data_IF_035910826347
#
_entry.id   IF_035910826347
#
_cell.length_a   1.000
_cell.length_b   1.000
_cell.length_c   1.000
_cell.angle_alpha   90.00
_cell.angle_beta   90.00
_cell.angle_gamma   90.00
#
_symmetry.space_group_name_H-M   'P 1'
#
loop_
_entity.id
_entity.type
_entity.pdbx_description
1 polymer ?
#
# COMPACT_ATOMS: atom_id res chain seq x y z
N UNK A 1 0.04 15.36 5.73
CA UNK A 1 0.81 14.76 5.04
C UNK A 1 -0.28 14.67 3.80
N UNK A 2 -0.66 15.88 2.90
CA UNK A 2 -1.63 16.27 2.10
C UNK A 2 -1.40 15.21 0.89
N UNK A 3 -0.53 14.87 0.21
CA UNK A 3 0.11 14.04 -0.79
C UNK A 3 -0.87 12.48 -0.90
N UNK A 4 -1.12 12.11 0.24
CA UNK A 4 -1.92 10.97 0.41
C UNK A 4 -3.53 11.15 0.23
N UNK A 5 -3.74 12.34 0.50
CA UNK A 5 -5.13 13.16 0.53
C UNK A 5 -5.21 13.22 -0.95
N UNK A 6 -4.27 13.79 -1.96
CA UNK A 6 -4.38 13.96 -3.37
C UNK A 6 -4.47 12.83 -3.84
N UNK A 7 -3.84 11.75 -3.36
CA UNK A 7 -3.79 10.24 -4.57
C UNK A 7 -5.23 9.66 -4.13
N UNK A 8 -5.91 9.84 -3.09
CA UNK A 8 -6.84 9.28 -2.48
C UNK A 8 -8.07 9.94 -3.69
N UNK A 9 -8.13 11.73 -3.60
CA UNK A 9 -8.84 12.29 -4.46
C UNK A 9 -8.91 12.02 -5.75
N UNK A 10 -7.39 11.68 -6.84
CA UNK A 10 -7.19 11.66 -7.88
C UNK A 10 -7.91 10.27 -7.69
N UNK A 11 -7.72 9.21 -7.09
CA UNK A 11 -8.39 7.67 -7.19
C UNK A 11 -9.85 8.23 -7.26
N UNK A 12 -10.77 8.66 -6.55
CA UNK A 12 -12.17 9.18 -6.40
C UNK A 12 -12.24 9.91 -8.09
N UNK A 13 -12.21 10.39 -8.43
CA UNK A 13 -11.77 11.03 -9.78
C UNK A 13 -11.66 10.58 -11.01
N UNK A 14 -11.05 8.39 -10.85
CA UNK A 14 -10.72 7.96 -11.61
C UNK A 14 -9.24 8.71 -12.33
N UNK A 15 -8.58 9.72 -12.04
CA UNK A 15 -7.23 9.54 -12.47
C UNK A 15 -6.08 8.61 -12.24
N UNK A 16 -5.75 8.22 -13.14
CA UNK A 16 -4.29 7.23 -12.51
C UNK A 16 -3.70 7.97 -11.59
N UNK A 17 -2.54 7.30 -11.04
CA UNK A 17 -1.60 7.88 -10.54
C UNK A 17 -0.27 6.60 -10.91
N UNK A 18 0.51 7.23 -11.63
CA UNK A 18 2.20 5.87 -11.74
C UNK A 18 3.21 6.28 -10.81
N UNK A 19 3.55 5.35 -10.58
CA UNK A 19 4.92 5.25 -10.12
C UNK A 19 6.14 6.11 -10.64
N UNK A 20 7.03 6.60 -10.05
CA UNK A 20 8.13 6.76 -10.65
C UNK A 20 8.68 6.09 -11.57
N UNK A 21 9.13 5.97 -12.78
CA UNK A 21 10.03 5.55 -13.79
C UNK A 21 11.55 6.19 -14.31
N UNK A 22 12.30 5.44 -14.83
CA UNK A 22 13.58 6.19 -14.81
C UNK A 22 13.49 6.54 -16.22
N UNK A 23 12.83 6.19 -17.05
CA UNK A 23 12.54 6.46 -18.52
C UNK A 23 11.13 7.91 -18.83
N UNK A 24 10.51 7.75 -17.83
CA UNK A 24 9.31 8.84 -17.70
C UNK A 24 9.18 10.25 -16.61
N UNK A 25 9.76 9.70 -15.54
CA UNK A 25 10.10 11.02 -14.94
C UNK A 25 10.71 11.79 -14.98
N UNK A 26 10.17 13.08 -13.94
CA UNK A 26 10.91 14.45 -14.23
C UNK A 26 11.18 14.54 -12.76
N UNK A 27 11.79 15.50 -12.72
CA UNK A 27 12.21 16.02 -11.25
C UNK A 27 10.82 16.12 -10.04
N UNK A 28 10.11 16.12 -10.62
CA UNK A 28 8.63 16.61 -9.95
C UNK A 28 7.60 15.53 -10.52
N UNK A 29 6.41 15.91 -9.91
CA UNK A 29 5.15 15.59 -10.74
C UNK A 29 5.06 15.42 -12.21
N UNK A 30 4.39 14.99 -12.67
CA UNK A 30 4.28 15.20 -14.18
C UNK A 30 2.77 14.68 -14.86
N UNK A 31 2.29 15.05 -15.70
CA UNK A 31 1.22 14.90 -17.16
C UNK A 31 1.69 13.69 -17.96
N UNK A 32 1.47 12.44 -18.07
CA UNK A 32 1.19 11.54 -19.15
C UNK A 32 0.39 10.86 -19.41
N UNK A 33 -0.42 11.01 -20.57
CA UNK A 33 -1.17 10.44 -21.39
C UNK A 33 -2.49 10.48 -20.18
N UNK A 34 -2.92 11.43 -19.96
CA UNK A 34 -3.99 11.66 -18.38
C UNK A 34 -3.67 10.80 -17.12
N UNK A 35 -2.96 10.29 -16.87
CA UNK A 35 -2.04 9.82 -15.94
C UNK A 35 -1.10 11.17 -14.82
N UNK A 36 -1.27 10.85 -13.57
CA UNK A 36 -0.46 11.72 -12.84
C UNK A 36 1.34 10.36 -12.77
N UNK A 37 2.33 11.31 -13.04
CA UNK A 37 3.56 10.33 -12.73
C UNK A 37 4.23 11.16 -11.98
N UNK A 38 4.60 10.36 -10.74
CA UNK A 38 5.35 10.42 -10.00
C UNK A 38 6.88 10.68 -10.22
N UNK A 39 7.28 12.25 -10.09
CA UNK A 39 8.90 12.75 -9.93
C UNK A 39 9.43 11.74 -8.88
N UNK A 40 11.37 11.52 -9.41
CA UNK A 40 12.19 11.15 -9.11
C UNK A 40 12.80 11.90 -7.60
N UNK A 41 12.53 13.35 -7.75
CA UNK A 41 12.66 13.67 -6.19
C UNK A 41 11.45 13.21 -5.33
N UNK A 42 10.36 12.14 -5.09
CA UNK A 42 9.95 11.76 -4.11
C UNK A 42 10.86 10.80 -3.74
N UNK A 43 11.66 10.29 -4.52
CA UNK A 43 12.26 8.71 -3.84
C UNK A 43 13.53 9.26 -2.96
N UNK A 44 13.41 8.96 -1.40
CA UNK A 44 14.01 8.99 -0.71
C UNK A 44 15.68 8.64 -0.85
N UNK A 45 16.37 9.51 -0.26
CA UNK A 45 17.63 9.65 -0.68
C UNK A 45 18.22 9.23 -2.01
N UNK A 46 17.05 10.13 -3.08
CA UNK A 46 17.56 10.43 -4.32
C UNK A 46 18.23 11.72 -4.32
N UNK A 47 19.41 12.06 -4.32
CA UNK A 47 19.89 14.10 -4.42
C UNK A 47 19.59 14.77 -6.22
N UNK A 48 18.83 15.92 -5.85
CA UNK A 48 18.93 16.41 -7.12
C UNK A 48 20.07 16.35 -8.58
N UNK A 49 21.50 16.08 -8.16
CA UNK A 49 22.34 16.20 -8.78
C UNK A 49 22.25 14.53 -9.01
N UNK A 50 22.11 13.34 -8.67
CA UNK A 50 21.63 12.13 -9.70
C UNK A 50 20.45 12.20 -10.11
N UNK A 51 19.44 12.96 -9.91
CA UNK A 51 18.30 12.76 -11.12
C UNK A 51 18.45 13.44 -12.14
N UNK A 52 19.28 14.41 -12.25
CA UNK A 52 19.82 15.27 -12.76
C UNK A 52 20.77 14.87 -14.22
N UNK A 53 21.78 14.34 -13.31
CA UNK A 53 22.22 13.00 -13.94
C UNK A 53 21.61 12.00 -14.98
N UNK A 54 20.73 11.68 -14.29
CA UNK A 54 19.68 10.55 -14.87
C UNK A 54 19.04 11.19 -16.13
N UNK A 55 18.37 12.13 -16.01
CA UNK A 55 17.27 12.72 -17.16
C UNK A 55 18.40 13.12 -17.96
N UNK A 56 19.76 14.12 -17.77
CA UNK A 56 20.50 14.73 -19.25
C UNK A 56 21.19 13.07 -19.91
N UNK A 57 21.44 11.96 -19.00
CA UNK A 57 21.79 10.78 -19.81
C UNK A 57 20.66 9.72 -20.20
N UNK A 58 19.68 10.03 -19.96
CA UNK A 58 18.28 9.57 -21.26
C UNK A 58 18.29 10.55 -22.32
N UNK A 59 18.61 11.80 -21.78
CA UNK A 59 18.45 12.61 -23.15
C UNK A 59 19.54 12.50 -23.91
N UNK A 60 20.35 12.48 -23.91
CA UNK A 60 21.68 12.14 -24.84
C UNK A 60 21.82 11.47 -25.38
N UNK A 61 21.74 9.95 -24.50
CA UNK A 61 22.15 8.90 -24.82
C UNK A 61 20.77 7.62 -25.48
N UNK A 62 19.69 7.90 -25.09
CA UNK A 62 18.33 7.66 -25.06
C UNK A 62 18.14 7.03 -23.78
N UNK A 63 16.51 6.28 -24.06
CA UNK A 63 16.00 5.44 -22.95
C UNK A 63 17.07 4.09 -22.19
N UNK A 64 17.06 3.97 -21.22
CA UNK A 64 17.89 2.94 -20.90
C UNK A 64 16.78 1.59 -21.01
N UNK A 65 17.59 0.71 -21.02
CA UNK A 65 16.80 -0.58 -21.97
C UNK A 65 16.82 -2.10 -20.92
N UNK A 66 17.22 -1.65 -19.67
CA UNK A 66 17.30 -2.71 -18.76
C UNK A 66 18.09 -1.96 -17.55
N UNK A 67 17.46 -2.84 -16.27
CA UNK A 67 18.46 -2.71 -14.92
C UNK A 67 19.96 -2.70 -15.07
N UNK A 68 20.76 -3.41 -15.65
CA UNK A 68 22.56 -3.53 -16.08
C UNK A 68 22.48 -2.16 -16.62
N UNK A 69 21.83 -2.03 -18.06
CA UNK A 69 22.23 -0.44 -18.95
C UNK A 69 22.12 0.65 -17.65
N UNK A 70 21.12 0.45 -16.96
CA UNK A 70 20.91 1.51 -16.11
C UNK A 70 22.31 1.75 -15.48
N UNK A 71 22.66 0.62 -14.25
CA UNK A 71 23.78 0.68 -13.61
C UNK A 71 24.89 1.03 -14.21
N UNK A 72 25.11 0.35 -15.36
CA UNK A 72 26.08 0.71 -15.93
C UNK A 72 26.33 2.17 -16.60
N UNK A 73 25.50 2.57 -16.85
CA UNK A 73 25.20 4.21 -17.32
C UNK A 73 25.67 5.09 -16.33
N UNK A 74 24.97 4.61 -15.52
CA UNK A 74 24.77 5.74 -13.76
C UNK A 74 25.69 5.77 -12.58
N UNK A 75 26.77 4.43 -12.37
CA UNK A 75 27.11 3.75 -11.38
C UNK A 75 27.92 5.02 -10.67
N UNK A 76 28.54 5.83 -11.17
CA UNK A 76 29.08 6.67 -10.82
C UNK A 76 28.12 7.56 -9.76
N UNK A 77 26.98 7.95 -10.27
CA UNK A 77 26.03 8.49 -9.37
C UNK A 77 25.27 7.59 -8.28
N UNK A 78 25.64 6.13 -8.37
CA UNK A 78 24.98 4.87 -7.28
C UNK A 78 25.50 4.90 -6.22
N UNK A 79 25.02 4.79 -5.68
CA UNK A 79 24.94 3.80 -3.83
C UNK A 79 24.19 2.62 -4.31
N UNK A 80 24.60 1.60 -3.21
CA UNK A 80 23.50 0.28 -2.78
C UNK A 80 22.16 0.39 -2.18
N UNK A 81 21.95 1.74 -1.68
CA UNK A 81 20.85 2.86 -1.07
C UNK A 81 19.86 3.39 -2.45
N UNK A 82 20.74 3.72 -3.04
CA UNK A 82 20.05 4.88 -3.78
C UNK A 82 19.28 3.33 -5.25
N UNK A 83 20.26 2.55 -5.26
CA UNK A 83 19.41 1.41 -6.36
C UNK A 83 18.41 0.60 -5.73
N UNK A 84 18.89 0.35 -4.72
CA UNK A 84 17.54 -0.81 -3.54
C UNK A 84 16.11 0.36 -3.97
N UNK A 85 16.64 1.87 -3.54
CA UNK A 85 15.03 2.91 -3.04
C UNK A 85 14.70 2.96 -4.89
N UNK A 86 15.67 2.97 -6.47
CA UNK A 86 14.97 2.46 -7.39
C UNK A 86 13.77 1.69 -7.95
N UNK A 87 15.13 0.63 -6.96
CA UNK A 87 13.77 -0.85 -7.08
C UNK A 87 12.66 -0.89 -6.15
N UNK A 88 12.16 -0.65 -4.70
CA UNK A 88 11.73 -0.34 -4.08
C UNK A 88 10.80 0.87 -4.42
N UNK A 89 11.16 1.67 -5.24
CA UNK A 89 9.77 2.66 -5.54
C UNK A 89 9.33 2.11 -7.01
N UNK A 90 9.86 1.19 -7.75
CA UNK A 90 8.76 0.58 -8.65
C UNK A 90 9.60 1.28 -9.88
N UNK A 91 10.89 2.42 -10.18
CA UNK A 91 10.82 2.82 -11.03
C UNK A 91 11.64 1.85 -12.12
N UNK A 92 12.22 0.68 -12.01
CA UNK A 92 12.45 -0.41 -12.85
C UNK A 92 11.33 -1.15 -13.41
N UNK A 93 10.49 -1.41 -13.21
CA UNK A 93 8.80 -2.19 -13.53
C UNK A 93 9.13 -2.04 -14.84
N UNK A 94 9.33 -1.50 -15.39
CA UNK A 94 8.76 -1.20 -17.29
C UNK A 94 10.27 -1.93 -17.78
N UNK A 95 11.21 -2.45 -17.09
CA UNK A 95 12.21 -3.29 -17.54
C UNK A 95 11.93 -4.69 -17.63
N UNK A 96 10.64 -4.88 -16.88
CA UNK A 96 9.52 -6.46 -17.14
C UNK A 96 10.34 -7.46 -15.99
N UNK A 97 11.56 -7.26 -15.03
CA UNK A 97 11.88 -7.85 -14.28
C UNK A 97 11.12 -7.70 -12.86
N UNK A 98 10.64 -8.56 -12.30
CA UNK A 98 9.81 -8.24 -10.77
C UNK A 98 10.87 -7.85 -9.61
N UNK A 99 10.69 -7.29 -8.53
CA UNK A 99 11.45 -6.41 -7.93
C UNK A 99 12.47 -7.19 -7.10
N UNK A 100 11.53 -7.95 -6.43
CA UNK A 100 12.26 -9.44 -6.09
C UNK A 100 13.48 -9.95 -6.68
N UNK A 101 13.28 -10.07 -7.87
CA UNK A 101 14.17 -10.72 -8.77
C UNK A 101 15.79 -9.66 -8.85
N UNK A 102 15.14 -8.09 -9.02
CA UNK A 102 15.93 -7.51 -9.18
C UNK A 102 16.67 -6.88 -7.88
N UNK A 103 15.93 -7.22 -7.01
CA UNK A 103 16.70 -6.62 -5.70
C UNK A 103 18.04 -8.01 -5.47
N UNK A 104 18.14 -8.91 -6.03
CA UNK A 104 19.26 -10.02 -5.95
C UNK A 104 20.05 -9.94 -6.17
N UNK A 105 19.98 -9.33 -7.42
CA UNK A 105 21.04 -9.00 -9.06
C UNK A 105 21.36 -7.89 -9.13
N UNK A 106 21.14 -6.77 -8.59
CA UNK A 106 21.60 -5.27 -8.50
C UNK A 106 23.22 -5.12 -8.13
N UNK A 107 23.49 -6.11 -6.86
CA UNK A 107 24.33 -5.72 -5.98
C UNK A 107 25.86 -5.97 -6.67
N UNK A 108 25.26 -7.37 -7.88
CA UNK A 108 26.64 -7.81 -8.33
C UNK A 108 27.20 -6.76 -9.78
N UNK A 109 25.88 -6.93 -10.00
CA UNK A 109 25.47 -5.21 -11.30
C UNK A 109 26.76 -4.65 -11.10
N UNK A 110 26.15 -3.27 -9.62
CA UNK A 110 26.72 -2.33 -9.43
C UNK A 110 28.30 -2.53 -8.77
N UNK A 111 28.95 -3.73 -8.47
CA UNK A 111 30.05 -4.10 -8.19
C UNK A 111 30.61 -4.57 -9.25
N UNK A 112 30.33 -5.13 -10.49
CA UNK A 112 30.61 -5.22 -11.81
C UNK A 112 31.25 -3.94 -12.97
N UNK A 113 30.23 -2.83 -12.31
CA UNK A 113 30.17 -1.54 -13.07
C UNK A 113 31.38 -0.82 -12.27
N UNK A 114 31.48 -0.67 -10.93
CA UNK A 114 32.49 -0.14 -10.66
C UNK A 114 33.64 -1.10 -10.78
N UNK A 115 33.77 -1.81 -11.11
CA UNK A 115 35.34 -2.87 -11.56
C UNK A 115 35.75 -2.88 -12.85
N UNK A 116 34.73 -2.46 -14.10
CA UNK A 116 35.26 -2.15 -15.41
C UNK A 116 35.37 -1.20 -15.35
N UNK A 117 34.66 0.37 -14.52
CA UNK A 117 35.28 1.62 -15.11
C UNK A 117 36.82 1.87 -13.92
N UNK A 118 37.25 0.98 -13.12
CA UNK A 118 38.73 0.93 -12.42
C UNK A 118 39.46 0.44 -13.49
N UNK A 119 39.27 -0.65 -14.06
CA UNK A 119 39.84 -1.04 -15.46
C UNK A 119 39.59 -0.60 -16.35
N UNK A 120 39.26 0.40 -16.88
CA UNK A 120 39.24 1.07 -17.77
C UNK A 120 40.19 2.56 -17.61
N UNK A 121 40.33 2.95 -16.14
CA UNK A 121 40.83 4.10 -15.83
C UNK A 121 42.63 3.87 -16.01
N UNK A 122 42.70 2.29 -15.27
CA UNK A 122 43.85 1.79 -15.34
C UNK A 122 44.91 1.64 -16.11
N UNK A 123 43.97 1.64 -17.45
CA UNK A 123 44.59 1.55 -18.82
C UNK A 123 44.48 -0.08 -19.19
N UNK A 124 44.50 -0.99 -17.94
CA UNK A 124 44.05 -2.44 -18.33
C UNK A 124 42.98 -2.37 -19.40
N UNK A 125 43.41 -2.74 -20.19
CA UNK A 125 42.02 -3.37 -21.55
C UNK A 125 41.78 -4.51 -21.32
N UNK A 126 40.00 -4.36 -20.65
CA UNK A 126 39.23 -5.68 -20.57
C UNK A 126 39.27 -6.60 -21.32
N UNK A 127 39.60 -7.82 -20.87
CA UNK A 127 39.30 -8.83 -21.78
C UNK A 127 37.87 -8.79 -23.13
N UNK A 128 36.79 -7.21 -22.22
CA UNK A 128 35.47 -7.53 -22.88
C UNK A 128 35.28 -6.56 -23.79
N UNK A 129 36.90 -5.39 -24.37
CA UNK A 129 36.62 -4.28 -24.87
C UNK A 129 37.49 -5.65 -26.40
N UNK A 130 37.69 -6.59 -26.48
CA UNK A 130 38.02 -7.08 -27.60
C UNK A 130 37.31 -8.53 -27.96
N UNK A 131 35.86 -8.61 -27.34
CA UNK A 131 35.19 -9.87 -27.35
C UNK A 131 34.24 -9.44 -28.42
N UNK A 132 33.24 -10.01 -29.64
CA UNK A 132 32.41 -9.53 -30.08
C UNK A 132 31.14 -9.61 -29.59
N UNK A 133 30.09 -8.82 -29.90
CA UNK A 133 28.92 -8.52 -29.38
C UNK A 133 28.00 -10.38 -28.96
N UNK A 134 27.82 -11.13 -29.91
CA UNK A 134 27.11 -12.50 -29.41
C UNK A 134 28.19 -12.84 -28.19
N UNK A 135 29.08 -12.77 -27.78
CA UNK A 135 29.87 -13.20 -26.35
C UNK A 135 29.36 -12.31 -24.89
N UNK A 136 29.13 -11.05 -25.49
CA UNK A 136 28.46 -9.91 -24.52
C UNK A 136 27.43 -10.85 -23.75
N UNK A 137 26.42 -11.09 -24.31
CA UNK A 137 25.35 -11.75 -23.91
C UNK A 137 25.59 -13.21 -22.84
N UNK A 138 26.80 -13.68 -23.02
CA UNK A 138 27.26 -14.74 -21.87
C UNK A 138 27.43 -14.52 -20.63
N UNK A 139 28.00 -12.64 -20.82
CA UNK A 139 28.63 -12.24 -19.49
C UNK A 139 27.25 -10.99 -18.87
N UNK A 140 26.13 -11.55 -19.56
CA UNK A 140 25.30 -10.72 -18.76
C UNK A 140 24.94 -11.41 -17.55
N UNK A 141 24.90 -10.06 -16.41
CA UNK A 141 24.35 -10.68 -15.17
C UNK A 141 22.68 -11.72 -15.29
N UNK A 142 22.54 -12.74 -14.79
CA UNK A 142 21.36 -13.53 -15.06
C UNK A 142 20.63 -12.95 -13.85
N UNK A 143 19.66 -12.40 -13.93
CA UNK A 143 18.48 -11.60 -12.77
C UNK A 143 17.63 -12.87 -12.85
N UNK A 144 17.82 -13.47 -11.76
CA UNK A 144 17.17 -14.88 -11.56
C UNK A 144 15.70 -14.82 -11.42
N UNK A 145 14.98 -15.85 -11.92
CA UNK A 145 13.67 -15.87 -11.91
C UNK A 145 13.02 -16.52 -10.66
N UNK A 146 12.35 -15.77 -9.97
CA UNK A 146 12.09 -16.16 -8.42
C UNK A 146 10.43 -15.17 -8.24
N UNK A 147 9.25 -15.84 -7.31
CA UNK A 147 8.30 -15.38 -7.16
C UNK A 147 8.39 -13.81 -6.85
N UNK A 148 7.51 -12.60 -7.24
CA UNK A 148 7.56 -11.57 -6.52
C UNK A 148 7.30 -11.15 -4.92
N UNK A 149 7.86 -10.19 -4.40
CA UNK A 149 6.95 -9.89 -3.20
C UNK A 149 5.51 -9.91 -2.57
N UNK A 150 5.23 -10.24 -1.67
CA UNK A 150 3.77 -10.10 -1.66
C UNK A 150 3.41 -8.73 -1.41
N UNK A 151 2.14 -8.50 -2.06
CA UNK A 151 1.44 -6.87 -2.08
C UNK A 151 1.69 -6.13 -1.11
N UNK A 152 1.56 -6.94 0.15
CA UNK A 152 1.94 -5.89 1.41
C UNK A 152 2.97 -5.70 1.44
N UNK A 153 4.06 -6.23 0.93
CA UNK A 153 5.69 -6.47 0.76
C UNK A 153 6.09 -4.80 -0.05
N UNK A 154 5.00 -4.94 -1.17
CA UNK A 154 5.51 -4.06 -2.09
C UNK A 154 5.06 -2.81 -1.64
N UNK A 155 3.98 -2.42 -1.26
CA UNK A 155 3.34 -1.30 -0.47
C UNK A 155 4.00 -0.87 0.70
N UNK A 156 4.61 -1.63 1.33
CA UNK A 156 5.55 -1.40 2.99
C UNK A 156 6.76 -0.39 1.95
N UNK A 157 7.28 -1.38 0.98
CA UNK A 157 8.68 -0.57 0.04
C UNK A 157 8.05 0.96 -0.36
N UNK A 158 7.03 1.04 -0.87
CA UNK A 158 6.47 2.53 -1.33
C UNK A 158 6.16 3.53 -0.44
N UNK A 159 5.96 3.00 0.82
CA UNK A 159 5.70 3.97 2.18
C UNK A 159 7.07 3.97 2.55
N UNK A 160 8.20 3.28 2.45
CA UNK A 160 9.26 3.33 3.47
C UNK A 160 9.94 4.28 2.15
N UNK A 161 10.08 4.33 0.94
CA UNK A 161 11.01 5.15 0.07
C UNK A 161 10.19 5.96 -0.24
N UNK A 162 8.95 6.34 -0.88
CA UNK A 162 7.83 7.73 -1.55
C UNK A 162 7.04 8.23 -0.28
N UNK A 163 7.19 7.79 1.03
CA UNK A 163 6.27 8.07 2.14
C UNK A 163 5.01 8.11 2.11
N UNK A 164 4.55 7.60 1.00
CA UNK A 164 3.13 6.92 0.29
C UNK A 164 2.80 5.91 -0.43
N UNK A 165 1.60 5.52 -0.38
CA UNK A 165 1.12 4.39 -1.23
C UNK A 165 0.72 4.66 -2.58
N UNK A 166 1.38 4.34 -3.68
CA UNK A 166 1.25 4.59 -5.35
C UNK A 166 0.23 3.83 -5.53
N UNK A 167 0.55 2.42 -5.73
CA UNK A 167 -0.08 1.18 -6.72
C UNK A 167 -1.28 0.49 -5.80
N UNK A 168 -1.98 0.88 -4.19
CA UNK A 168 -2.89 0.76 -3.58
C UNK A 168 -2.44 1.44 -2.34
N UNK A 169 -3.62 0.62 -1.53
CA UNK A 169 -3.26 1.31 0.08
C UNK A 169 -3.47 -0.28 0.59
N UNK A 170 -3.09 -0.23 1.46
CA UNK A 170 -3.54 -1.54 2.82
C UNK A 170 -4.75 -1.55 3.19
N UNK A 171 -5.53 -0.63 3.28
CA UNK A 171 -6.63 -0.88 3.09
C UNK A 171 -8.04 -1.01 2.35
N UNK A 172 -7.73 -0.81 1.24
CA UNK A 172 -8.73 -0.90 0.20
C UNK A 172 -9.26 -1.68 0.17
N UNK A 173 -9.18 -3.08 0.52
CA UNK A 173 -10.10 -4.40 0.83
C UNK A 173 -11.31 -3.97 1.94
N UNK A 174 -10.92 -2.96 2.69
CA UNK A 174 -11.77 -2.61 3.81
C UNK A 174 -12.41 -0.98 3.38
N UNK A 175 -12.34 -0.31 2.09
CA UNK A 175 -13.13 0.67 2.44
C UNK A 175 -14.23 1.04 2.11
N UNK A 176 -15.19 0.22 1.45
CA UNK A 176 -16.34 0.27 1.92
C UNK A 176 -16.78 -0.06 3.13
N UNK A 177 -16.46 -0.74 3.94
CA UNK A 177 -16.58 -0.89 5.25
C UNK A 177 -16.42 0.30 5.84
N UNK A 178 -15.02 0.62 5.71
CA UNK A 178 -14.42 1.69 6.37
C UNK A 178 -15.53 3.40 6.31
N UNK A 179 -15.83 3.38 4.97
CA UNK A 179 -17.00 4.43 4.71
C UNK A 179 -17.78 4.34 5.21
N UNK A 180 -18.27 3.24 5.57
CA UNK A 180 -19.48 3.02 6.10
C UNK A 180 -19.67 3.35 7.47
N UNK A 181 -18.05 3.30 8.20
CA UNK A 181 -18.29 2.92 9.91
C UNK A 181 -17.67 4.63 10.50
N UNK A 182 -17.10 5.02 9.39
CA UNK A 182 -16.79 6.49 10.08
C UNK A 182 -17.45 7.73 10.10
N UNK A 183 -17.56 8.31 10.84
CA UNK A 183 -17.89 9.35 11.32
C UNK A 183 -16.81 11.09 10.58
N UNK A 184 -15.60 10.56 10.71
CA UNK A 184 -14.55 11.62 10.46
C UNK A 184 -13.44 11.02 9.62
N UNK A 185 -12.74 11.50 8.86
CA UNK A 185 -11.36 11.31 8.04
C UNK A 185 -10.04 11.57 8.96
N UNK A 186 -9.48 11.27 9.04
CA UNK A 186 -7.75 11.39 9.47
C UNK A 186 -7.01 12.80 9.19
N UNK A 187 -7.83 13.31 7.83
CA UNK A 187 -7.63 14.45 7.40
C UNK A 187 -8.45 15.83 7.62
N UNK A 188 -9.18 15.37 8.27
CA UNK A 188 -10.35 16.14 8.92
C UNK A 188 -10.04 17.19 10.50
N UNK A 189 -9.03 16.17 10.96
CA UNK A 189 -8.18 16.73 11.81
C UNK A 189 -7.01 17.48 11.71
N UNK A 190 -6.77 17.40 10.51
CA UNK A 190 -6.03 18.96 9.95
C UNK A 190 -5.99 20.40 9.88
N UNK A 191 -5.25 21.14 10.57
CA UNK A 191 -5.66 22.58 10.32
C UNK A 191 -5.81 22.77 8.79
N UNK A 192 -6.82 23.76 8.78
CA UNK A 192 -6.78 24.69 7.80
C UNK A 192 -5.77 26.24 7.26
N UNK A 193 -5.13 25.98 6.64
CA UNK A 193 -3.51 26.98 7.08
C UNK A 193 -4.25 28.46 6.72
N UNK A 194 -6.01 28.26 5.83
CA UNK A 194 -6.48 29.83 5.86
C UNK A 194 -6.95 29.80 6.98
N UNK A 195 -7.88 29.42 7.62
CA UNK A 195 -8.58 29.47 8.92
C UNK A 195 -8.06 29.47 10.54
N UNK A 196 -6.63 28.60 10.30
CA UNK A 196 -6.29 27.85 11.85
C UNK A 196 -6.72 26.79 12.65
N UNK A 197 -8.06 26.55 12.11
CA UNK A 197 -8.99 25.22 12.45
C UNK A 197 -9.22 24.18 11.28
N UNK A 198 -9.82 23.37 12.52
CA UNK A 198 -10.02 22.25 11.99
C UNK A 198 -11.62 21.71 11.58
N UNK A 199 -11.75 21.06 10.55
CA UNK A 199 -13.16 20.32 9.99
C UNK A 199 -13.56 19.49 11.38
N UNK A 200 -12.87 18.87 12.42
CA UNK A 200 -13.79 18.58 13.04
C UNK A 200 -13.86 19.03 14.44
N UNK A 201 -14.75 19.32 15.32
CA UNK A 201 -14.87 20.19 16.50
C UNK A 201 -14.52 19.71 17.64
N UNK A 202 -13.34 20.78 18.09
CA UNK A 202 -13.42 20.36 19.61
C UNK A 202 -14.59 19.05 20.16
N UNK A 203 -13.81 18.66 21.19
CA UNK A 203 -14.56 17.70 22.31
C UNK A 203 -16.12 17.25 21.43
N UNK A 204 -16.02 17.36 20.09
CA UNK A 204 -17.17 16.03 18.95
C UNK A 204 -16.97 15.17 19.50
N UNK A 205 -17.88 14.06 19.57
CA UNK A 205 -17.66 12.51 19.32
C UNK A 205 -17.26 11.97 18.23
N UNK A 206 -16.51 11.60 17.47
CA UNK A 206 -16.13 10.63 16.05
C UNK A 206 -15.52 9.51 16.92
N UNK A 207 -15.99 9.12 14.79
CA UNK A 207 -15.58 7.09 15.07
C UNK A 207 -14.59 7.51 13.67
N UNK A 208 -13.09 7.23 13.41
CA UNK A 208 -12.22 7.50 12.34
C UNK A 208 -11.44 5.80 12.56
N UNK A 209 -11.07 4.98 11.30
CA UNK A 209 -11.07 4.19 11.03
C UNK A 209 -9.31 4.12 10.50
N UNK A 210 -8.43 3.09 10.51
CA UNK A 210 -7.38 2.62 9.70
C UNK A 210 -6.69 1.90 10.53
N UNK A 211 -5.19 1.82 10.39
CA UNK A 211 -4.38 1.25 10.25
C UNK A 211 -3.25 1.90 11.66
N UNK A 212 -2.99 1.13 12.88
CA UNK A 212 -1.92 1.91 13.47
C UNK A 212 -0.44 1.59 13.42
N UNK A 213 -0.27 2.70 12.86
CA UNK A 213 1.72 2.83 12.12
C UNK A 213 2.49 3.16 13.54
N UNK A 214 2.47 3.38 14.40
CA UNK A 214 2.43 3.92 15.24
C UNK A 214 2.28 3.73 16.90
N UNK A 215 2.95 2.89 17.82
CA UNK A 215 2.49 2.62 19.06
C UNK A 215 3.29 2.59 20.43
N UNK A 216 3.17 3.65 20.71
CA UNK A 216 4.03 4.37 22.04
C UNK A 216 3.90 4.44 23.41
N UNK A 217 3.91 3.39 24.01
CA UNK A 217 3.21 3.02 25.52
C UNK A 217 4.19 4.29 26.54
N UNK A 218 3.94 4.77 27.55
CA UNK A 218 4.23 5.73 28.39
C UNK A 218 3.72 5.43 29.78
N UNK A 219 4.59 5.40 30.68
CA UNK A 219 3.98 5.66 31.83
C UNK A 219 3.65 6.24 32.73
N UNK A 220 2.31 6.86 33.10
CA UNK A 220 1.75 8.14 33.60
C UNK A 220 2.83 8.18 35.09
N UNK A 221 2.65 9.87 35.87
CA UNK A 221 3.35 10.53 37.26
C UNK A 221 2.27 9.10 37.85
N UNK A 222 0.96 8.60 37.87
CA UNK A 222 0.85 7.72 38.69
C UNK A 222 1.23 5.68 38.40
N UNK A 223 2.00 6.09 37.46
CA UNK A 223 2.68 4.37 38.01
C UNK A 223 1.64 4.14 36.62
N UNK A 224 0.32 4.38 36.00
CA UNK A 224 -0.34 3.20 35.26
C UNK A 224 0.07 3.71 33.76
N UNK A 225 0.07 2.86 32.34
CA UNK A 225 0.05 2.53 31.34
C UNK A 225 -0.83 3.35 30.28
N UNK A 226 -0.41 4.31 29.52
CA UNK A 226 -1.11 4.71 29.03
C UNK A 226 -0.79 4.74 27.19
N UNK A 227 -0.71 4.69 26.08
CA UNK A 227 -0.28 4.41 25.01
C UNK A 227 -1.17 5.91 23.90
N UNK A 228 -0.12 6.41 22.99
CA UNK A 228 0.29 6.93 22.05
C UNK A 228 0.03 6.15 20.46
N UNK A 229 -0.80 6.46 19.68
CA UNK A 229 -1.04 5.52 18.98
C UNK A 229 -1.01 6.66 17.45
N UNK A 230 -0.09 6.58 16.50
CA UNK A 230 -0.58 6.99 14.82
C UNK A 230 -1.44 6.41 14.20
N UNK A 231 -2.92 6.43 13.80
CA UNK A 231 -3.36 5.73 12.94
C UNK A 231 -3.62 6.52 11.92
N UNK A 232 -3.38 5.72 10.82
CA UNK A 232 -3.67 6.10 9.47
C UNK A 232 -4.00 5.64 8.77
N UNK A 233 -5.35 6.31 7.68
CA UNK A 233 -6.53 5.94 6.86
C UNK A 233 -6.21 5.99 5.63
N UNK A 234 -7.65 6.27 4.64
CA UNK A 234 -7.01 6.23 2.90
C UNK A 234 -6.29 8.09 2.73
N UNK A 235 -6.54 8.62 3.75
CA UNK A 235 -6.07 10.16 3.42
C UNK A 235 -5.01 10.70 4.12
N UNK A 236 -4.78 10.05 5.30
CA UNK A 236 -3.92 10.94 5.87
C UNK A 236 -3.50 10.33 7.24
N UNK A 237 -2.94 11.01 8.51
CA UNK A 237 -2.78 9.96 9.62
C UNK A 237 -3.44 11.37 11.21
N UNK A 238 -3.68 10.01 12.07
CA UNK A 238 -4.24 11.20 13.12
C UNK A 238 -3.16 10.81 14.52
N UNK A 239 -3.40 11.45 15.98
CA UNK A 239 -2.45 10.93 16.76
C UNK A 239 -3.84 10.82 17.62
N UNK A 240 -4.04 9.18 18.16
CA UNK A 240 -4.53 8.58 19.35
C UNK A 240 -4.11 8.96 20.74
N UNK A 241 -5.21 9.11 21.15
CA UNK A 241 -4.11 9.30 22.90
C UNK A 241 -5.33 8.30 23.67
N UNK A 242 -4.51 7.29 24.42
CA UNK A 242 -5.66 6.05 24.90
C UNK A 242 -5.01 6.51 26.47
N UNK A 243 -5.81 7.00 27.08
CA UNK A 243 -5.73 6.89 28.71
C UNK A 243 -5.46 5.51 29.22
N UNK A 244 -4.98 5.78 30.43
CA UNK A 244 -4.50 4.38 31.42
C UNK A 244 -5.73 3.30 31.31
N UNK A 245 -7.03 4.09 31.42
CA UNK A 245 -8.56 2.87 31.70
C UNK A 245 -8.80 2.33 30.75
N UNK A 246 -8.65 3.37 29.61
CA UNK A 246 -8.88 2.33 28.01
C UNK A 246 -7.89 1.92 27.50
N UNK A 247 -6.44 2.12 27.93
CA UNK A 247 -5.62 1.31 27.62
C UNK A 247 -5.61 -0.14 28.53
N UNK A 248 -6.07 -0.16 29.41
CA UNK A 248 -6.27 -1.39 29.99
C UNK A 248 -7.46 -2.12 29.83
N UNK A 249 -8.50 -1.21 29.36
CA UNK A 249 -9.32 -1.98 28.61
C UNK A 249 -9.18 -2.99 27.35
N UNK A 250 -8.34 -2.15 26.45
CA UNK A 250 -8.10 -2.41 24.80
C UNK A 250 -7.06 -2.77 24.38
N UNK A 251 -6.05 -2.91 25.41
CA UNK A 251 -4.22 -3.98 25.23
C UNK A 251 -4.64 -4.74 24.31
N UNK A 252 -5.64 -5.70 24.60
CA UNK A 252 -5.52 -7.31 24.07
C UNK A 252 -5.68 -6.75 22.47
N UNK A 253 -6.77 -5.82 22.15
CA UNK A 253 -6.95 -5.27 20.47
C UNK A 253 -5.71 -4.87 20.10
N UNK A 254 -5.07 -3.73 20.88
CA UNK A 254 -3.71 -3.09 20.16
C UNK A 254 -2.48 -4.02 20.10
N UNK A 255 -2.41 -5.29 20.82
CA UNK A 255 -1.29 -6.43 20.87
C UNK A 255 -1.41 -7.60 19.75
N UNK A 256 -2.77 -7.58 19.35
CA UNK A 256 -3.34 -8.10 18.32
C UNK A 256 -3.49 -7.46 17.12
N UNK A 257 -3.84 -6.69 16.73
CA UNK A 257 -3.93 -5.86 15.51
C UNK A 257 -3.85 -4.85 14.93
N UNK A 258 -3.28 -4.53 13.74
CA UNK A 258 -2.79 -2.69 13.36
C UNK A 258 -4.02 -2.48 13.10
N UNK A 259 -5.48 -3.28 12.70
CA UNK A 259 -6.47 -2.46 11.83
C UNK A 259 -7.70 -2.23 13.05
N UNK A 260 -8.59 -1.06 12.77
CA UNK A 260 -8.25 -0.73 14.07
C UNK A 260 -9.73 0.63 13.58
N UNK A 261 -10.92 0.45 14.37
CA UNK A 261 -12.02 2.10 14.74
C UNK A 261 -11.35 2.18 15.68
N UNK A 262 -11.44 3.78 16.33
CA UNK A 262 -11.43 4.45 16.51
C UNK A 262 -12.47 5.01 17.41
N UNK A 263 -13.08 5.23 18.33
CA UNK A 263 -14.17 6.45 18.72
C UNK A 263 -13.96 6.94 19.82
N UNK A 264 -13.70 8.11 19.72
CA UNK A 264 -13.37 9.15 21.05
C UNK A 264 -14.04 10.62 20.50
N UNK A 265 -13.40 11.31 22.05
CA UNK A 265 -13.62 12.86 21.81
C UNK A 265 -12.26 13.29 20.97
N UNK A 266 -12.89 15.11 20.06
CA UNK A 266 -11.79 15.43 19.32
C UNK A 266 -10.96 16.23 20.41
N UNK A 267 -9.91 16.44 20.32
CA UNK A 267 -9.31 17.99 21.20
C UNK A 267 -8.42 18.51 19.88
N UNK A 268 -9.10 19.74 19.46
CA UNK A 268 -9.08 20.80 18.91
C UNK A 268 -8.56 21.82 19.36
N UNK A 269 -6.98 22.40 18.94
CA UNK A 269 -6.85 23.74 19.50
C UNK A 269 -6.29 24.40 18.31
N UNK A 270 -6.73 25.98 18.71
CA UNK A 270 -6.12 26.64 17.20
C UNK A 270 -4.92 26.82 17.01
N UNK A 271 -4.44 26.77 16.00
CA UNK A 271 -3.06 26.94 15.23
C UNK A 271 -2.35 25.24 15.20
N UNK A 272 -2.95 24.13 15.80
CA UNK A 272 -2.52 23.22 16.25
C UNK A 272 -3.61 21.50 15.42
N UNK A 273 -2.82 20.72 14.93
CA UNK A 273 -3.80 19.39 14.09
C UNK A 273 -4.77 18.86 15.52
N UNK A 274 -5.98 18.56 15.32
CA UNK A 274 -6.25 17.72 15.82
C UNK A 274 -6.20 16.19 16.36
N UNK A 275 -6.39 15.80 17.89
CA UNK A 275 -6.25 14.56 17.97
C UNK A 275 -7.33 14.02 18.83
N UNK A 276 -7.42 12.67 18.56
CA UNK A 276 -8.68 11.96 19.28
C UNK A 276 -7.96 11.22 20.40
N UNK A 277 -8.87 11.52 21.58
CA UNK A 277 -8.91 11.33 22.83
C UNK A 277 -9.60 9.99 22.83
N UNK A 278 -8.96 8.67 22.70
CA UNK A 278 -9.59 7.16 22.65
C UNK A 278 -10.97 7.37 23.28
N UNK A 279 -11.81 6.64 23.53
CA UNK A 279 -12.76 5.98 24.34
C UNK A 279 -13.20 4.75 23.90
N UNK A 280 -13.28 3.80 23.01
CA UNK A 280 -13.53 2.73 22.01
C UNK A 280 -12.70 2.22 21.16
N UNK A 281 -12.34 0.65 21.50
CA UNK A 281 -11.72 0.48 20.31
C UNK A 281 -11.43 -0.72 19.77
N UNK A 282 -12.64 -0.67 18.03
CA UNK A 282 -12.90 -2.01 17.46
C UNK A 282 -11.88 -2.61 16.15
N UNK A 283 -11.92 -3.92 16.52
CA UNK A 283 -10.79 -4.72 15.21
C UNK A 283 -11.54 -4.51 14.08
N UNK A 284 -10.93 -4.37 12.92
CA UNK A 284 -12.04 -4.31 11.33
C UNK A 284 -12.11 -5.68 11.60
N UNK A 285 -12.02 -6.94 11.70
CA UNK A 285 -12.20 -8.32 11.87
C UNK A 285 -13.50 -8.81 12.90
N UNK A 286 -13.65 -7.44 13.70
CA UNK A 286 -14.87 -7.68 14.99
C UNK A 286 -15.88 -7.08 14.34
N UNK A 287 -15.96 -6.46 13.00
CA UNK A 287 -17.05 -5.71 12.50
C UNK A 287 -17.85 -6.91 11.92
N UNK A 288 -19.09 -6.92 11.73
CA UNK A 288 -19.58 -8.37 10.89
C UNK A 288 -20.09 -7.57 9.16
N UNK A 289 -19.59 -8.58 8.50
CA UNK A 289 -19.89 -8.02 7.18
C UNK A 289 -20.80 -8.47 6.11
N UNK A 290 -21.54 -8.09 5.35
CA UNK A 290 -21.77 -9.18 4.55
C UNK A 290 -21.46 -9.76 3.30
N UNK A 291 -21.60 -11.19 3.36
CA UNK A 291 -21.00 -11.72 1.70
C UNK A 291 -22.36 -11.87 0.86
N UNK A 292 -22.72 -11.28 0.06
CA UNK A 292 -23.76 -11.58 -1.40
C UNK A 292 -22.84 -12.09 -2.37
N UNK A 293 -23.82 -13.25 -2.62
CA UNK A 293 -23.63 -14.83 -3.71
C UNK A 293 -25.11 -14.62 -4.13
N UNK A 294 -24.81 -14.10 -5.86
CA UNK A 294 -25.64 -13.90 -6.94
C UNK A 294 -25.84 -15.21 -7.69
N UNK A 295 -27.44 -16.12 -7.59
CA UNK A 295 -27.61 -16.75 -8.71
C UNK A 295 -28.53 -16.38 -9.62
N UNK A 296 -28.86 -17.11 -10.82
CA UNK A 296 -29.58 -16.82 -11.54
C UNK A 296 -30.93 -16.82 -11.16
N UNK A 297 -31.32 -17.92 -10.74
CA UNK A 297 -33.04 -18.70 -10.39
C UNK A 297 -32.62 -19.48 -8.53
N UNK A 298 -33.93 -19.56 -8.01
CA UNK A 298 -33.59 -20.47 -6.88
C UNK A 298 -33.69 -21.54 -7.48
N UNK A 299 -33.48 -22.51 -8.21
CA UNK A 299 -32.97 -23.70 -8.63
C UNK A 299 -31.46 -24.14 -9.12
N UNK A 300 -31.00 -23.19 -9.64
CA UNK A 300 -29.50 -22.90 -9.63
C UNK A 300 -28.77 -22.62 -8.58
N UNK A 301 -29.39 -21.70 -7.19
CA UNK A 301 -28.34 -22.06 -6.04
C UNK A 301 -28.71 -23.64 -5.21
N UNK A 302 -29.73 -24.06 -5.15
CA UNK A 302 -29.95 -25.45 -4.85
C UNK A 302 -29.47 -26.28 -5.25
N UNK A 303 -29.19 -25.85 -7.02
CA UNK A 303 -28.18 -27.15 -7.20
C UNK A 303 -26.40 -27.10 -7.20
N UNK A 304 -26.33 -25.69 -6.40
CA UNK A 304 -24.87 -25.40 -6.31
C UNK A 304 -24.75 -25.37 -4.45
N UNK A 305 -25.63 -25.94 -3.89
CA UNK A 305 -26.23 -25.30 -2.33
C UNK A 305 -24.45 -26.35 -1.64
N UNK A 306 -24.66 -27.83 -1.73
CA UNK A 306 -23.71 -28.48 -1.04
C UNK A 306 -22.32 -27.79 -1.49
N UNK A 307 -21.88 -27.53 -2.67
CA UNK A 307 -21.04 -27.14 -3.23
C UNK A 307 -20.32 -25.77 -1.88
N UNK A 308 -21.37 -24.82 -2.68
CA UNK A 308 -20.96 -23.74 -1.29
C UNK A 308 -20.67 -24.00 -0.08
N UNK A 309 -21.81 -24.51 0.41
CA UNK A 309 -21.25 -25.09 1.80
C UNK A 309 -20.23 -25.78 2.11
N UNK A 310 -19.76 -26.51 1.98
CA UNK A 310 -18.45 -27.32 1.62
C UNK A 310 -17.04 -26.48 1.59
N UNK A 311 -17.29 -24.76 0.87
CA UNK A 311 -16.52 -24.09 0.87
C UNK A 311 -16.16 -22.87 2.47
N UNK A 312 -17.58 -23.19 3.10
CA UNK A 312 -17.61 -22.47 4.40
C UNK A 312 -17.86 -23.55 5.09
N UNK A 313 -17.41 -24.48 5.29
CA UNK A 313 -16.63 -25.37 6.44
C UNK A 313 -15.21 -24.91 7.20
N UNK A 314 -14.80 -24.61 6.26
CA UNK A 314 -13.30 -24.17 7.13
C UNK A 314 -13.37 -22.46 7.38
N UNK A 315 -14.57 -22.19 7.44
CA UNK A 315 -15.03 -20.30 7.11
C UNK A 315 -15.50 -19.73 8.68
N UNK A 316 -15.81 -20.43 9.41
CA UNK A 316 -16.13 -20.12 10.43
C UNK A 316 -16.13 -18.74 11.01
N UNK A 317 -17.20 -17.91 11.23
CA UNK A 317 -16.87 -16.49 12.18
C UNK A 317 -18.19 -15.31 12.19
N UNK A 318 -17.95 -14.34 12.00
CA UNK A 318 -18.99 -13.27 12.11
C UNK A 318 -20.02 -13.12 11.24
N UNK A 319 -19.19 -13.08 9.89
CA UNK A 319 -20.36 -12.74 8.59
C UNK A 319 -21.18 -13.39 8.24
N UNK A 320 -21.88 -12.48 7.58
CA UNK A 320 -23.35 -12.87 7.18
C UNK A 320 -23.22 -13.23 5.55
N UNK A 321 -23.54 -14.69 5.18
CA UNK A 321 -23.92 -14.79 3.79
C UNK A 321 -25.50 -14.26 3.80
N UNK A 322 -25.67 -13.76 2.18
CA UNK A 322 -26.67 -13.30 1.89
C UNK A 322 -27.16 -13.87 0.09
N UNK A 323 -27.72 -14.72 0.04
CA UNK A 323 -28.02 -16.02 -0.90
C UNK A 323 -28.98 -14.55 -2.05
N UNK A 324 -29.12 -14.13 -3.39
CA UNK A 324 -29.57 -13.47 -4.57
C UNK A 324 -30.27 -14.18 -5.62
N UNK A 325 -31.25 -14.38 -5.82
CA UNK A 325 -31.75 -15.40 -6.89
C UNK A 325 -32.31 -13.68 -7.57
N UNK A 326 -31.82 -13.60 -8.69
CA UNK A 326 -32.18 -12.11 -9.84
C UNK A 326 -33.46 -12.59 -10.75
N UNK A 327 -34.05 -14.03 -10.79
CA UNK A 327 -35.00 -14.14 -11.83
C UNK A 327 -36.13 -13.75 -10.42
N UNK A 328 -35.91 -14.42 -9.55
CA UNK A 328 -37.37 -13.97 -8.59
C UNK A 328 -37.49 -13.62 -7.71
N UNK A 329 -36.32 -11.62 -7.87
CA UNK A 329 -35.44 -11.08 -6.89
C UNK A 329 -35.68 -11.23 -5.63
N UNK A 330 -35.26 -12.56 -5.68
CA UNK A 330 -35.49 -12.91 -3.97
C UNK A 330 -34.06 -12.68 -2.96
N UNK A 331 -34.42 -12.52 -2.26
CA UNK A 331 -33.10 -11.82 -0.55
C UNK A 331 -33.23 -13.17 0.47
N UNK A 332 -32.58 -14.73 0.24
CA UNK A 332 -32.10 -15.40 1.84
C UNK A 332 -31.27 -14.83 2.44
N UNK A 333 -31.11 -14.64 3.72
CA UNK A 333 -29.69 -14.49 4.65
C UNK A 333 -29.80 -16.29 4.71
N UNK A 334 -28.53 -16.50 5.27
CA UNK A 334 -27.99 -18.07 6.21
C UNK A 334 -28.40 -17.50 7.50
N UNK A 335 -28.74 -18.60 7.94
CA UNK A 335 -29.08 -18.76 9.68
C UNK A 335 -28.06 -18.56 9.97
N UNK A 336 -28.19 -17.47 11.55
CA UNK A 336 -27.17 -16.90 12.05
C UNK A 336 -26.14 -18.03 13.20
N UNK A 337 -26.72 -19.74 12.92
CA UNK A 337 -25.22 -20.29 12.95
C UNK A 337 -24.52 -20.88 11.66
N UNK A 338 -24.37 -20.60 10.72
CA UNK A 338 -24.06 -20.70 9.34
C UNK A 338 -23.15 -19.79 8.96
N UNK A 339 -22.99 -18.95 9.90
CA UNK A 339 -21.66 -16.96 9.63
C UNK A 339 -20.61 -17.98 9.35
N UNK A 340 -19.82 -16.60 8.59
CA UNK A 340 -18.55 -17.44 8.12
C UNK A 340 -17.85 -16.31 8.43
N UNK A 341 -16.05 -16.22 7.80
CA UNK A 341 -15.07 -15.51 8.53
C UNK A 341 -14.78 -15.41 6.16
N UNK A 342 -15.39 -14.23 6.16
CA UNK A 342 -14.72 -13.36 4.63
C UNK A 342 -13.23 -13.42 4.64
N UNK A 343 -12.66 -14.48 4.16
CA UNK A 343 -11.16 -13.99 3.90
C UNK A 343 -11.11 -13.80 2.12
N UNK A 344 -9.61 -12.91 1.89
CA UNK A 344 -9.41 -12.90 0.50
C UNK A 344 -9.18 -14.47 -0.36
N UNK A 345 -9.29 -15.37 0.42
CA UNK A 345 -8.79 -16.62 -0.42
C UNK A 345 -10.33 -17.54 -0.56
N UNK A 346 -11.06 -17.22 0.78
CA UNK A 346 -12.83 -17.58 0.21
C UNK A 346 -13.36 -16.85 -0.70
N UNK A 347 -13.15 -15.24 -0.99
CA UNK A 347 -14.03 -14.77 -2.14
C UNK A 347 -13.16 -15.30 -3.26
N UNK A 348 -11.73 -15.52 -3.12
CA UNK A 348 -11.07 -15.60 -4.91
C UNK A 348 -11.59 -16.89 -4.92
N UNK A 349 -12.03 -18.32 -4.16
CA UNK A 349 -12.29 -19.38 -4.45
C UNK A 349 -14.20 -19.29 -5.26
N UNK A 350 -14.30 -18.02 -4.60
CA UNK A 350 -15.88 -18.43 -4.93
C UNK A 350 -16.25 -17.61 -6.37
N UNK A 351 -15.26 -16.52 -6.23
CA UNK A 351 -15.10 -15.83 -7.52
C UNK A 351 -14.63 -16.67 -8.59
N UNK A 352 -13.74 -17.70 -8.54
CA UNK A 352 -13.00 -18.83 -9.60
C UNK A 352 -14.58 -19.56 -9.89
N UNK A 353 -15.33 -19.98 -9.07
CA UNK A 353 -16.35 -21.12 -9.18
C UNK A 353 -17.64 -20.51 -9.59
N UNK A 354 -18.20 -19.23 -8.73
CA UNK A 354 -19.29 -18.61 -9.23
C UNK A 354 -18.93 -17.35 -10.24
N UNK A 355 -18.30 -16.95 -10.48
CA UNK A 355 -17.76 -15.95 -11.26
C UNK A 355 -17.70 -14.29 -10.52
N UNK A 356 -16.68 -13.86 -10.46
CA UNK A 356 -16.56 -12.51 -9.84
C UNK A 356 -17.48 -10.95 -9.66
N UNK A 357 -18.93 -11.32 -10.93
CA UNK A 357 -19.69 -10.44 -11.00
C UNK A 357 -20.82 -11.13 -9.88
N UNK A 358 -20.76 -12.02 -9.42
CA UNK A 358 -21.88 -12.44 -8.52
C UNK A 358 -21.32 -12.54 -7.03
N UNK A 359 -20.00 -12.17 -6.54
CA UNK A 359 -19.65 -12.25 -5.44
C UNK A 359 -19.22 -10.40 -5.14
N UNK A 360 -20.00 -10.21 -3.85
CA UNK A 360 -19.21 -9.25 -3.51
C UNK A 360 -19.48 -9.01 -1.62
N UNK A 361 -19.00 -8.38 -1.14
CA UNK A 361 -18.95 -7.82 0.17
C UNK A 361 -19.22 -6.18 0.35
N UNK A 362 -20.14 -6.18 1.29
CA UNK A 362 -20.61 -4.76 2.23
C UNK A 362 -20.53 -4.86 3.74
#
# INVERSE_FOLDING_TARGET
DKVAGYIYACRQMNINILPPDVNESELGFSVSNGSIRFGLSAIKNLGRPTIQALINERNENGKFVSMQDFITRMFSNLSRRVTENFIKSGAFDTFGNNRRSMMMAYGEMLDRAIKQSKDAITGQMSLFDLVDDDIKEEFEIKIPNVPEYTKQELLAFEKEVLGVYVSGHPLDEYAKMWEKHISARTIDFEIDEDTGETKVKDTSRQTIGGMITSKTVKITKTGQPMAFLILEDLVGTVEVVVFPNTYSQYRYILDRTEKVFVTGKVQANVDENGKMICEKIVDFDDVPRKLWIRFENTQDYISNKEELFSMFNNSQGKDTVIIYCTKENTRSTLPNNETIKITSQLISELESRFGSKNIATT
#
